data_IF_119620919254
#
_entry.id   IF_119620919254
#
_cell.length_a   1.000
_cell.length_b   1.000
_cell.length_c   1.000
_cell.angle_alpha   90.00
_cell.angle_beta   90.00
_cell.angle_gamma   90.00
#
_symmetry.space_group_name_H-M   'P 1'
#
loop_
_entity.id
_entity.type
_entity.pdbx_description
1 polymer ?
#
# COMPACT_ATOMS: atom_id res chain seq x y z
N UNK A 1 -3.34 -0.92 -19.72
CA UNK A 1 -4.02 -0.78 -18.72
C UNK A 1 -2.85 -0.36 -17.87
N UNK A 2 -3.29 1.08 -16.86
CA UNK A 2 -2.16 1.65 -16.20
C UNK A 2 -2.97 1.66 -14.46
N UNK A 3 -2.02 1.04 -13.58
CA UNK A 3 -2.16 0.93 -12.29
C UNK A 3 -1.62 1.85 -11.65
N UNK A 4 -2.40 2.75 -10.86
CA UNK A 4 -1.91 3.95 -10.26
C UNK A 4 -1.87 3.30 -8.37
N UNK A 5 -0.78 3.07 -7.94
CA UNK A 5 -0.33 2.55 -6.70
C UNK A 5 0.10 3.90 -5.64
N UNK A 6 -0.91 4.18 -4.42
CA UNK A 6 -0.68 5.45 -3.55
C UNK A 6 0.32 4.49 -2.29
N UNK A 7 1.04 5.52 -1.92
CA UNK A 7 2.21 4.91 -0.82
C UNK A 7 1.08 5.73 0.63
N UNK A 8 0.93 5.10 1.97
CA UNK A 8 0.85 5.21 3.19
C UNK A 8 -0.10 6.89 3.18
N UNK A 9 -1.19 6.43 3.00
CA UNK A 9 -2.04 8.28 3.38
C UNK A 9 -1.68 7.98 4.86
N UNK A 10 -1.79 9.55 5.51
CA UNK A 10 -1.26 10.00 7.02
C UNK A 10 -2.43 10.61 7.17
N UNK A 11 -3.23 10.39 7.78
CA UNK A 11 -4.25 11.19 8.49
C UNK A 11 -5.09 12.16 7.59
N UNK A 12 -6.22 12.93 8.35
CA UNK A 12 -6.77 13.55 7.45
C UNK A 12 -6.20 14.62 6.61
N UNK A 13 -5.03 14.95 6.75
CA UNK A 13 -4.36 15.82 5.98
C UNK A 13 -4.24 14.98 4.31
N UNK A 14 -3.74 13.81 5.25
CA UNK A 14 -3.13 12.57 3.88
C UNK A 14 -4.56 12.32 3.06
N UNK A 15 -5.36 12.15 3.81
CA UNK A 15 -6.70 11.93 2.61
C UNK A 15 -7.10 13.44 1.38
N UNK A 16 -7.02 14.91 2.36
CA UNK A 16 -7.02 15.53 1.88
C UNK A 16 -6.56 15.50 0.39
N UNK A 17 -5.18 15.73 0.52
CA UNK A 17 -4.24 15.21 -0.84
C UNK A 17 -5.14 14.32 -1.70
N UNK A 18 -5.08 13.57 -1.34
CA UNK A 18 -5.71 12.35 -2.02
C UNK A 18 -7.19 13.18 -2.68
N UNK A 19 -8.22 13.59 -1.97
CA UNK A 19 -9.49 13.79 -2.73
C UNK A 19 -9.13 15.09 -3.55
N UNK A 20 -8.03 16.07 -3.65
CA UNK A 20 -7.40 17.26 -4.29
C UNK A 20 -7.09 16.91 -5.52
N UNK A 21 -5.73 15.63 -5.74
CA UNK A 21 -5.35 15.29 -6.61
C UNK A 21 -5.54 14.78 -7.11
N UNK A 22 -5.86 13.19 -6.63
CA UNK A 22 -6.39 11.94 -7.61
C UNK A 22 -7.26 12.43 -8.66
N UNK A 23 -8.65 13.35 -8.79
CA UNK A 23 -9.37 13.02 -9.98
C UNK A 23 -8.80 13.55 -11.14
N UNK A 24 -7.88 14.28 -10.55
CA UNK A 24 -7.20 15.26 -11.67
C UNK A 24 -5.85 14.51 -12.26
N UNK A 25 -5.59 13.30 -11.74
CA UNK A 25 -4.16 12.64 -12.00
C UNK A 25 -4.89 11.54 -12.57
N UNK A 26 -5.86 11.16 -12.54
CA UNK A 26 -6.38 9.73 -13.00
C UNK A 26 -7.01 10.02 -14.38
N UNK A 27 -7.38 11.61 -14.98
CA UNK A 27 -7.66 11.81 -16.25
C UNK A 27 -6.28 11.75 -16.98
N UNK A 28 -5.31 12.78 -16.30
CA UNK A 28 -3.99 13.18 -17.05
C UNK A 28 -3.53 12.14 -17.66
N UNK A 29 -3.74 10.88 -16.61
CA UNK A 29 -2.56 9.71 -16.71
C UNK A 29 -3.25 8.52 -17.15
N UNK A 30 -4.36 8.86 -17.59
CA UNK A 30 -5.65 7.37 -18.04
C UNK A 30 -5.45 6.42 -17.28
N UNK A 31 -5.49 6.74 -15.59
CA UNK A 31 -5.37 5.72 -14.47
C UNK A 31 -6.55 4.71 -14.91
N UNK A 32 -6.46 3.30 -14.92
CA UNK A 32 -7.52 2.15 -15.13
C UNK A 32 -8.21 2.09 -13.49
N UNK A 33 -7.03 1.54 -12.63
CA UNK A 33 -7.00 1.14 -10.99
C UNK A 33 -6.55 1.75 -10.70
N UNK A 34 -6.92 2.18 -9.21
CA UNK A 34 -5.97 3.00 -8.03
C UNK A 34 -6.18 1.79 -6.87
N UNK A 35 -4.83 1.33 -6.31
CA UNK A 35 -4.30 1.07 -5.29
C UNK A 35 -3.85 1.71 -4.06
N UNK A 36 -4.42 1.96 -3.03
CA UNK A 36 -4.17 3.00 -2.16
C UNK A 36 -3.44 2.25 -0.60
N UNK A 37 -2.67 2.21 -0.01
CA UNK A 37 -2.08 1.93 1.16
C UNK A 37 -2.97 3.07 2.35
N UNK A 38 -3.90 2.81 2.69
CA UNK A 38 -4.91 3.35 4.10
C UNK A 38 -4.74 3.34 5.31
N UNK A 39 -3.81 2.65 5.47
CA UNK A 39 -3.35 1.98 7.07
C UNK A 39 -3.66 3.23 8.16
N UNK A 40 -2.93 4.06 8.04
CA UNK A 40 -2.34 5.33 8.77
C UNK A 40 -3.67 6.59 8.45
N UNK A 41 -4.54 6.47 7.31
CA UNK A 41 -5.39 7.13 7.24
C UNK A 41 -6.39 7.93 8.13
N UNK A 42 -6.33 7.49 9.22
CA UNK A 42 -6.88 8.21 10.29
C UNK A 42 -6.40 8.90 10.93
N UNK A 43 -6.46 9.86 11.83
CA UNK A 43 -5.68 10.94 12.73
C UNK A 43 -5.23 9.60 13.99
N UNK A 44 -4.35 10.02 14.43
CA UNK A 44 -3.02 9.03 15.08
C UNK A 44 -3.31 7.56 15.06
N UNK A 45 -2.93 7.22 13.43
CA UNK A 45 -2.61 6.06 12.70
C UNK A 45 -4.02 5.01 12.79
N UNK A 46 -3.58 4.02 12.17
CA UNK A 46 -4.86 3.29 11.82
C UNK A 46 -5.77 3.56 10.91
N UNK A 47 -6.72 2.69 10.22
CA UNK A 47 -7.70 3.44 8.95
C UNK A 47 -9.17 2.91 10.32
N UNK A 48 -10.12 3.57 9.68
CA UNK A 48 -10.98 3.68 10.23
C UNK A 48 -12.31 3.60 9.32
N UNK A 49 -13.50 3.01 9.33
CA UNK A 49 -15.10 2.67 8.66
C UNK A 49 -14.94 4.30 7.62
N UNK A 50 -14.79 5.36 8.83
CA UNK A 50 -14.84 6.71 7.90
C UNK A 50 -14.17 7.37 6.91
N UNK A 51 -11.99 6.78 7.41
CA UNK A 51 -11.38 7.42 6.58
C UNK A 51 -11.03 6.15 5.62
N UNK A 52 -11.39 4.90 5.32
CA UNK A 52 -11.77 4.05 4.02
C UNK A 52 -12.84 4.79 3.61
N UNK A 53 -14.34 4.83 3.62
CA UNK A 53 -15.19 5.40 2.76
C UNK A 53 -14.91 6.67 2.64
N UNK A 54 -13.94 7.91 2.62
CA UNK A 54 -13.43 8.50 2.50
C UNK A 54 -12.59 8.72 1.33
N UNK A 55 -11.52 7.70 1.44
CA UNK A 55 -10.50 7.14 0.35
C UNK A 55 -11.36 6.75 -1.29
N UNK A 56 -12.59 5.58 -0.96
CA UNK A 56 -13.06 4.91 -2.02
C UNK A 56 -13.93 6.51 -2.64
N UNK A 57 -14.45 7.19 -1.87
CA UNK A 57 -15.29 8.29 -2.41
C UNK A 57 -14.11 9.06 -3.78
N UNK A 58 -12.72 9.24 -2.96
CA UNK A 58 -11.71 9.70 -4.11
C UNK A 58 -11.69 9.17 -4.76
N UNK A 59 -12.02 8.13 -4.95
CA UNK A 59 -11.89 7.09 -6.09
C UNK A 59 -10.44 6.07 -6.29
N UNK A 60 -10.66 5.60 -5.02
CA UNK A 60 -9.76 4.12 -4.92
C UNK A 60 -10.64 2.83 -5.13
N UNK A 61 -9.90 2.20 -6.00
CA UNK A 61 -10.14 0.86 -5.79
C UNK A 61 -10.47 -0.14 -5.12
N UNK A 62 -9.25 -0.28 -4.57
CA UNK A 62 -9.06 -1.15 -3.17
C UNK A 62 -8.13 -0.02 -1.90
N UNK A 63 -8.20 -0.51 -1.10
CA UNK A 63 -7.19 0.35 -0.12
C UNK A 63 -6.86 -1.00 0.53
N UNK A 64 -5.25 -1.30 0.66
CA UNK A 64 -4.30 -1.90 1.52
C UNK A 64 -3.90 -1.59 2.71
N UNK A 65 -3.75 -2.52 3.69
CA UNK A 65 -3.33 -2.44 5.15
C UNK A 65 -1.51 -2.89 5.59
N UNK A 66 -1.34 -2.59 6.59
CA UNK A 66 0.01 -2.70 7.18
C UNK A 66 -0.49 -2.99 8.46
N UNK A 67 0.63 -2.83 9.04
CA UNK A 67 0.76 -2.88 10.90
C UNK A 67 0.18 -1.98 11.69
N UNK A 68 -0.74 -0.76 11.35
CA UNK A 68 -1.67 -0.45 11.85
C UNK A 68 -2.70 -0.41 11.79
N UNK A 69 -3.46 -1.40 10.71
CA UNK A 69 -4.70 -2.20 10.21
C UNK A 69 -5.88 -1.45 11.32
N UNK A 70 -5.05 -2.39 12.45
CA UNK A 70 -6.48 -2.77 13.53
C UNK A 70 -6.19 -2.07 14.93
N UNK A 71 -5.40 -0.73 15.17
CA UNK A 71 -5.95 0.23 15.94
C UNK A 71 -6.81 0.40 16.36
N UNK A 72 -7.41 1.02 15.17
CA UNK A 72 -8.94 1.58 15.66
C UNK A 72 -10.07 -0.07 15.65
N UNK A 73 -10.72 -0.18 17.10
CA UNK A 73 -11.42 -1.53 16.69
C UNK A 73 -12.76 -1.67 15.74
N UNK A 74 -12.97 -0.26 15.46
CA UNK A 74 -14.25 -0.46 14.42
C UNK A 74 -13.87 -0.57 13.23
N UNK A 75 -12.91 -0.85 12.81
CA UNK A 75 -12.63 -1.41 11.56
C UNK A 75 -12.64 -2.75 11.23
N UNK A 76 -12.51 -3.74 11.95
CA UNK A 76 -12.99 -5.11 11.98
C UNK A 76 -14.13 -5.67 11.40
N UNK A 77 -15.01 -5.25 12.17
CA UNK A 77 -16.39 -5.55 11.33
C UNK A 77 -16.10 -5.01 9.98
N UNK A 78 -15.82 -3.92 9.56
CA UNK A 78 -15.83 -2.99 8.36
C UNK A 78 -15.28 -3.92 7.42
N UNK A 79 -14.08 -4.53 7.71
CA UNK A 79 -12.86 -5.09 7.18
C UNK A 79 -13.86 -6.65 6.87
N UNK A 80 -14.57 -6.92 7.46
CA UNK A 80 -15.17 -8.23 6.77
C UNK A 80 -16.45 -8.75 6.24
N UNK A 81 -17.15 -7.07 6.05
CA UNK A 81 -18.24 -6.48 5.20
C UNK A 81 -17.57 -6.22 3.49
N UNK A 82 -16.70 -5.51 3.46
CA UNK A 82 -16.03 -5.01 2.61
C UNK A 82 -15.15 -5.28 2.06
N UNK A 83 -15.28 -6.32 0.66
CA UNK A 83 -14.10 -7.06 0.03
C UNK A 83 -12.83 -6.25 -0.77
N UNK A 84 -12.99 -4.82 -0.91
CA UNK A 84 -11.94 -4.22 -1.36
C UNK A 84 -10.87 -3.14 -0.51
N UNK A 85 -10.89 -3.30 0.81
CA UNK A 85 -10.42 -2.99 1.80
C UNK A 85 -9.68 -4.54 2.57
N UNK A 86 -8.69 -4.36 2.19
CA UNK A 86 -7.14 -5.40 2.47
C UNK A 86 -6.16 -5.32 3.74
N UNK A 87 -6.53 -6.36 4.37
CA UNK A 87 -5.08 -6.62 5.73
C UNK A 87 -4.20 -7.29 5.15
N UNK A 88 -3.35 -7.72 5.75
CA UNK A 88 -1.63 -8.19 5.10
C UNK A 88 -2.51 -9.95 5.65
N UNK A 89 -2.54 -10.30 4.42
CA UNK A 89 -2.78 -11.57 4.40
C UNK A 89 -2.04 -12.69 5.52
N UNK A 90 -0.89 -12.44 5.59
CA UNK A 90 -0.26 -13.70 6.57
C UNK A 90 -0.11 -13.10 8.26
N UNK A 91 -0.68 -11.85 8.36
CA UNK A 91 -1.46 -11.86 9.75
C UNK A 91 -2.21 -13.44 10.44
N UNK A 92 -2.26 -13.42 11.81
CA UNK A 92 -3.02 -15.27 12.03
C UNK A 92 -4.43 -15.12 11.43
N UNK A 93 -4.58 -16.60 11.60
CA UNK A 93 -6.16 -16.60 10.94
C UNK A 93 -7.19 -16.18 11.49
N UNK A 94 -7.30 -16.11 12.43
CA UNK A 94 -8.53 -15.54 13.28
C UNK A 94 -8.63 -13.70 13.15
N UNK A 95 -7.56 -13.23 12.25
CA UNK A 95 -7.73 -11.35 11.97
C UNK A 95 -8.54 -11.31 11.23
N UNK A 96 -9.72 -10.57 11.46
CA UNK A 96 -10.63 -9.99 10.58
C UNK A 96 -10.65 -9.50 8.90
N UNK A 97 -11.22 -9.53 8.76
CA UNK A 97 -10.97 -9.16 6.88
C UNK A 97 -10.17 -10.23 6.13
N UNK A 98 -9.69 -9.86 5.15
CA UNK A 98 -9.19 -10.44 3.94
C UNK A 98 -7.65 -9.65 3.45
N UNK A 99 -7.25 -10.47 3.04
CA UNK A 99 -5.58 -10.26 2.34
C UNK A 99 -5.09 -10.45 0.75
N UNK A 100 -6.57 -10.68 -0.03
CA UNK A 100 -6.57 -10.79 -1.35
C UNK A 100 -8.19 -10.40 -1.86
N UNK A 101 -8.19 -10.03 -2.76
CA UNK A 101 -9.53 -9.25 -3.65
C UNK A 101 -9.22 -9.65 -5.07
N UNK A 102 -10.34 -9.68 -5.86
CA UNK A 102 -10.24 -9.91 -7.12
C UNK A 102 -10.99 -9.00 -7.74
N UNK A 103 -10.43 -8.34 -8.53
CA UNK A 103 -11.82 -6.83 -9.03
C UNK A 103 -11.78 -7.62 -10.77
N UNK A 104 -13.11 -7.03 -10.77
CA UNK A 104 -13.56 -7.28 -12.23
C UNK A 104 -13.49 -6.17 -12.84
N UNK A 105 -12.84 -5.96 -14.37
CA UNK A 105 -13.05 -4.62 -14.86
C UNK A 105 -13.38 -5.41 -15.89
N UNK A 106 -13.91 -6.04 -15.84
CA UNK A 106 -15.21 -6.42 -17.66
C UNK A 106 -14.39 -6.86 -18.97
N UNK A 107 -12.96 -6.82 -18.96
CA UNK A 107 -12.42 -7.24 -19.94
C UNK A 107 -11.36 -7.90 -19.20
N UNK A 108 -10.64 -7.89 -18.36
CA UNK A 108 -9.76 -8.16 -17.54
C UNK A 108 -9.68 -7.99 -16.18
N UNK A 109 -9.35 -8.81 -14.88
CA UNK A 109 -9.16 -8.53 -13.99
C UNK A 109 -7.97 -8.70 -13.39
N UNK A 110 -8.26 -8.24 -12.42
CA UNK A 110 -6.73 -7.56 -11.53
C UNK A 110 -6.97 -8.01 -9.98
N UNK A 111 -6.29 -8.56 -9.52
CA UNK A 111 -5.93 -9.54 -8.13
C UNK A 111 -5.02 -8.82 -7.42
N UNK A 112 -5.18 -8.30 -6.40
CA UNK A 112 -4.46 -7.47 -5.24
C UNK A 112 -4.43 -8.18 -4.04
N UNK A 113 -2.93 -8.37 -3.81
CA UNK A 113 -2.01 -8.89 -2.73
C UNK A 113 -1.71 -8.39 -1.44
N UNK A 114 -2.26 -8.20 -0.27
CA UNK A 114 -1.54 -7.38 0.60
C UNK A 114 -0.64 -8.39 1.75
N UNK A 115 0.52 -8.17 2.21
CA UNK A 115 1.58 -8.80 2.58
C UNK A 115 1.96 -7.95 3.58
N UNK A 116 2.81 -8.14 5.23
CA UNK A 116 3.48 -7.83 5.76
C UNK A 116 5.16 -8.45 5.96
N UNK A 117 5.86 -7.70 6.26
CA UNK A 117 7.29 -8.08 6.70
C UNK A 117 7.12 -8.84 7.78
N UNK A 118 8.07 -9.43 8.34
CA UNK A 118 8.22 -10.12 9.39
C UNK A 118 9.58 -9.46 10.05
N UNK A 119 10.74 -8.98 9.33
CA UNK A 119 11.69 -8.54 9.79
C UNK A 119 11.57 -7.08 10.44
N UNK A 120 11.84 -6.85 11.83
CA UNK A 120 11.80 -6.12 12.73
C UNK A 120 9.99 -5.42 13.05
N UNK A 121 9.24 -6.59 12.51
CA UNK A 121 7.27 -6.39 13.17
C UNK A 121 7.18 -7.78 13.63
N UNK A 122 8.30 -8.21 14.49
CA UNK A 122 7.99 -9.68 15.31
C UNK A 122 6.52 -9.53 15.97
N UNK A 123 6.45 -8.70 16.76
CA UNK A 123 4.94 -8.03 17.60
C UNK A 123 3.42 -8.63 16.40
N UNK A 124 3.68 -8.60 15.33
CA UNK A 124 2.26 -9.08 14.50
C UNK A 124 2.41 -10.29 14.54
N UNK A 125 3.51 -11.38 14.98
CA UNK A 125 3.20 -12.71 14.43
C UNK A 125 2.78 -13.29 13.19
N UNK A 126 3.54 -12.73 11.82
CA UNK A 126 2.57 -12.70 10.96
C UNK A 126 3.68 -13.88 9.98
N UNK A 127 3.02 -14.73 9.50
CA UNK A 127 3.35 -15.70 8.56
C UNK A 127 4.58 -15.62 7.65
N UNK A 128 5.03 -16.81 7.68
CA UNK A 128 6.30 -16.37 6.39
C UNK A 128 5.42 -15.64 4.94
N UNK A 129 6.08 -14.08 4.26
CA UNK A 129 5.66 -14.02 3.57
C UNK A 129 5.65 -14.42 2.17
N UNK A 130 6.47 -15.40 2.24
CA UNK A 130 7.11 -15.67 0.51
C UNK A 130 6.18 -17.09 0.51
N UNK A 131 6.16 -18.03 1.47
CA UNK A 131 4.76 -18.76 1.50
C UNK A 131 3.54 -18.39 1.25
N UNK A 132 3.04 -17.18 1.92
CA UNK A 132 1.90 -16.76 1.97
C UNK A 132 1.31 -16.10 0.46
N UNK A 133 2.72 -15.04 -0.20
CA UNK A 133 2.98 -14.89 -1.25
C UNK A 133 2.55 -16.28 -2.52
N UNK A 134 2.95 -17.46 -2.50
CA UNK A 134 2.98 -18.74 -3.28
C UNK A 134 1.36 -19.20 -3.14
N UNK A 135 0.75 -19.30 -1.87
CA UNK A 135 -0.63 -19.92 -1.96
C UNK A 135 -1.75 -18.57 -2.34
N UNK A 136 -1.15 -17.05 -2.34
CA UNK A 136 -1.97 -16.36 -3.04
C UNK A 136 -2.26 -16.10 -4.19
N UNK A 137 -0.98 -16.32 -5.21
CA UNK A 137 -0.56 -16.25 -6.49
C UNK A 137 -1.64 -17.38 -7.10
N UNK A 138 -1.08 -18.69 -6.40
CA UNK A 138 -2.03 -19.84 -7.01
C UNK A 138 -3.57 -19.53 -6.82
N UNK A 139 -3.66 -18.97 -5.86
CA UNK A 139 -5.27 -18.81 -5.46
C UNK A 139 -5.52 -17.77 -6.35
N UNK A 140 -4.82 -16.29 -6.69
CA UNK A 140 -5.31 -15.72 -8.14
C UNK A 140 -5.58 -16.45 -9.56
N UNK A 141 -4.62 -17.36 -9.90
CA UNK A 141 -4.10 -17.91 -10.96
C UNK A 141 -5.59 -18.96 -11.10
N UNK A 142 -6.11 -19.38 -10.32
CA UNK A 142 -6.82 -20.20 -10.01
C UNK A 142 -8.71 -19.77 -10.13
N UNK A 143 -8.67 -18.58 -9.22
CA UNK A 143 -9.45 -17.18 -9.74
C UNK A 143 -9.94 -16.43 -11.12
N UNK A 144 -8.68 -16.97 -11.71
CA UNK A 144 -8.51 -16.74 -13.11
C UNK A 144 -7.94 -15.25 -13.11
N UNK A 145 -7.40 -14.75 -12.77
CA UNK A 145 -6.38 -13.46 -12.89
C UNK A 145 -5.62 -13.07 -14.18
N UNK A 146 -6.21 -11.87 -14.54
CA UNK A 146 -5.01 -11.15 -15.73
C UNK A 146 -3.74 -10.83 -15.05
N UNK A 147 -4.10 -9.96 -14.22
CA UNK A 147 -3.17 -9.18 -13.72
C UNK A 147 -2.92 -9.50 -12.02
N UNK A 148 -1.72 -9.57 -11.48
CA UNK A 148 -1.72 -9.77 -9.83
C UNK A 148 -0.52 -8.84 -9.65
N UNK A 149 -1.11 -8.00 -8.62
CA UNK A 149 -0.08 -6.84 -7.47
C UNK A 149 -0.17 -7.16 -6.39
N UNK A 150 0.90 -6.96 -5.63
CA UNK A 150 1.27 -7.18 -4.24
C UNK A 150 1.61 -5.87 -3.78
N UNK A 151 1.10 -5.20 -2.48
CA UNK A 151 1.75 -4.58 -1.63
C UNK A 151 1.87 -5.54 -0.39
N UNK A 152 3.54 -4.93 -0.53
CA UNK A 152 4.15 -5.55 0.61
C UNK A 152 5.01 -4.46 1.83
N UNK A 153 4.23 -4.60 3.01
CA UNK A 153 4.17 -3.42 3.80
C UNK A 153 5.30 -3.87 4.54
N UNK A 154 6.24 -3.38 4.66
CA UNK A 154 7.69 -4.41 5.31
C UNK A 154 8.92 -2.98 5.69
N UNK A 155 9.54 -3.20 6.88
CA UNK A 155 10.62 -2.39 7.57
C UNK A 155 11.65 -2.48 6.52
N UNK A 156 12.17 -4.17 6.31
CA UNK A 156 13.44 -3.64 5.97
C UNK A 156 13.77 -4.01 4.24
N UNK A 157 14.19 -2.92 3.76
CA UNK A 157 14.48 -3.24 2.44
C UNK A 157 14.71 -4.35 1.72
N UNK A 158 15.97 -5.05 2.39
CA UNK A 158 16.47 -6.16 2.13
C UNK A 158 15.70 -7.45 1.89
N UNK A 159 14.10 -7.07 2.84
CA UNK A 159 12.92 -8.30 2.58
C UNK A 159 11.92 -8.15 1.42
N UNK A 160 11.81 -6.96 1.64
CA UNK A 160 11.46 -6.10 0.03
C UNK A 160 11.74 -6.66 -1.38
N UNK A 161 13.51 -6.76 -1.40
CA UNK A 161 13.89 -6.46 -2.46
C UNK A 161 14.23 -8.21 -2.85
N UNK A 162 14.38 -8.78 -1.75
CA UNK A 162 13.88 -10.52 -1.88
C UNK A 162 12.87 -11.00 -2.26
N UNK A 163 11.81 -10.34 -1.84
CA UNK A 163 10.24 -11.24 -2.15
C UNK A 163 10.20 -10.34 -3.36
N UNK A 164 10.29 -9.32 -3.99
CA UNK A 164 10.72 -8.61 -5.41
C UNK A 164 10.93 -9.71 -6.40
N UNK A 165 12.15 -10.00 -5.95
CA UNK A 165 12.79 -10.63 -6.85
C UNK A 165 12.27 -12.29 -7.21
N UNK A 166 12.10 -12.70 -6.00
CA UNK A 166 11.36 -14.57 -5.80
C UNK A 166 9.85 -14.10 -6.34
N UNK A 167 9.15 -13.03 -6.55
CA UNK A 167 8.18 -13.10 -7.45
C UNK A 167 7.98 -12.35 -8.71
N UNK A 168 9.62 -12.38 -9.13
CA UNK A 168 9.72 -11.25 -10.71
C UNK A 168 9.47 -12.43 -11.45
N UNK A 169 8.38 -12.09 -12.08
CA UNK A 169 7.59 -13.04 -13.79
C UNK A 169 6.42 -13.55 -13.44
N UNK A 170 6.26 -14.04 -11.74
CA UNK A 170 4.92 -14.62 -11.26
C UNK A 170 3.65 -13.01 -10.94
N UNK A 171 3.96 -12.37 -10.91
CA UNK A 171 3.42 -10.95 -10.67
C UNK A 171 3.61 -9.76 -11.43
N UNK A 172 3.07 -8.94 -11.94
CA UNK A 172 2.54 -8.13 -13.01
C UNK A 172 3.54 -6.55 -12.05
N UNK A 173 3.14 -6.50 -10.83
CA UNK A 173 3.22 -5.18 -10.00
C UNK A 173 4.09 -5.82 -8.71
N UNK A 174 4.70 -5.58 -8.30
CA UNK A 174 5.08 -5.43 -6.90
C UNK A 174 5.70 -3.80 -6.18
N UNK A 175 5.02 -3.61 -5.09
CA UNK A 175 5.69 -2.39 -4.47
C UNK A 175 5.59 -2.68 -2.37
N UNK A 176 6.41 -1.64 -2.37
CA UNK A 176 6.98 -1.58 -0.88
C UNK A 176 6.10 -0.30 -0.46
N UNK A 177 5.74 -0.56 1.04
CA UNK A 177 5.01 0.48 1.84
C UNK A 177 5.35 0.72 3.53
N UNK A 178 5.37 1.50 4.20
CA UNK A 178 5.72 0.82 5.42
C UNK A 178 7.04 2.43 5.84
N UNK A 179 7.82 2.71 5.40
CA UNK A 179 9.22 3.28 5.52
C UNK A 179 8.51 4.88 5.74
N UNK A 180 7.70 5.05 4.83
CA UNK A 180 7.21 6.41 4.71
C UNK A 180 7.83 7.31 3.76
N UNK A 181 9.00 6.75 3.42
CA UNK A 181 10.16 7.71 2.70
C UNK A 181 10.48 6.65 1.05
N UNK A 182 9.89 7.63 -0.11
CA UNK A 182 9.68 6.54 -1.50
C UNK A 182 11.21 6.71 -2.01
N UNK A 183 11.37 5.84 -2.52
CA UNK A 183 12.54 5.04 -3.32
C UNK A 183 12.72 5.75 -4.23
N UNK A 184 13.95 5.61 -5.20
CA UNK A 184 14.19 6.29 -6.36
C UNK A 184 14.26 5.19 -7.34
N UNK A 185 14.24 3.66 -6.88
CA UNK A 185 14.88 2.11 -7.38
C UNK A 185 13.59 1.82 -8.25
N UNK A 186 12.28 2.78 -8.66
CA UNK A 186 11.36 2.39 -9.48
C UNK A 186 12.21 1.84 -11.05
N UNK A 187 11.55 0.50 -11.41
CA UNK A 187 12.11 -0.75 -12.75
C UNK A 187 11.12 -1.58 -12.82
N UNK A 188 11.44 -2.40 -14.09
CA UNK A 188 10.70 -3.48 -14.49
C UNK A 188 12.05 -4.22 -14.21
N UNK A 189 11.49 -5.47 -13.23
CA UNK A 189 12.72 -6.27 -12.89
C UNK A 189 12.91 -7.34 -14.26
N UNK A 190 13.81 -8.38 -14.41
CA UNK A 190 14.17 -9.01 -15.27
C UNK A 190 13.11 -10.15 -16.05
N UNK A 191 11.98 -10.37 -15.30
CA UNK A 191 11.09 -11.16 -16.06
C UNK A 191 9.88 -10.70 -16.08
N UNK A 192 9.84 -9.12 -16.06
CA UNK A 192 8.65 -8.28 -16.35
C UNK A 192 8.05 -7.89 -15.38
N UNK A 193 8.08 -8.48 -13.87
CA UNK A 193 7.49 -7.66 -13.14
C UNK A 193 8.23 -6.01 -12.96
N UNK A 194 7.28 -5.01 -12.47
CA UNK A 194 7.31 -3.48 -12.79
C UNK A 194 7.50 -3.28 -11.00
N UNK A 195 8.51 -2.75 -10.29
CA UNK A 195 8.90 -2.63 -8.79
C UNK A 195 9.44 -1.67 -8.61
N UNK A 196 8.77 -1.49 -7.00
CA UNK A 196 9.38 -0.39 -6.34
C UNK A 196 9.55 -0.49 -4.87
N UNK A 197 10.93 -0.64 -4.54
CA UNK A 197 10.99 -0.60 -3.38
C UNK A 197 9.79 0.20 -2.08
N UNK A 198 10.11 1.22 -1.95
CA UNK A 198 8.93 2.15 -0.99
C UNK A 198 8.16 3.13 -1.87
N UNK A 199 6.80 3.23 -1.98
CA UNK A 199 5.79 4.24 -2.27
C UNK A 199 6.70 5.54 -1.39
N UNK A 200 6.90 5.63 -0.19
CA UNK A 200 6.95 6.70 0.30
C UNK A 200 5.34 6.60 1.13
N UNK A 201 5.36 7.83 2.02
CA UNK A 201 3.99 8.44 2.15
C UNK A 201 3.22 9.35 1.73
N UNK A 202 1.71 9.60 1.68
CA UNK A 202 0.92 10.74 1.50
C UNK A 202 0.54 11.30 2.39
N UNK A 203 1.40 12.47 2.75
CA UNK A 203 0.99 13.39 4.08
C UNK A 203 1.93 14.60 4.19
N UNK A 204 2.05 15.09 5.42
CA UNK A 204 2.55 16.23 5.10
C UNK A 204 4.41 16.40 4.81
N UNK A 205 4.93 16.86 3.94
CA UNK A 205 6.25 16.96 3.78
C UNK A 205 7.44 17.41 4.81
N UNK A 206 7.15 18.23 5.31
CA UNK A 206 8.19 18.37 6.62
C UNK A 206 7.59 18.36 7.89
N UNK A 207 8.03 16.96 7.83
CA UNK A 207 7.80 16.06 8.84
C UNK A 207 8.69 14.69 9.30
N UNK A 208 8.32 13.97 10.81
CA UNK A 208 9.03 13.05 10.40
C UNK A 208 8.03 11.97 10.47
N UNK A 209 8.03 11.56 8.93
CA UNK A 209 7.00 10.13 9.03
C UNK A 209 5.62 10.59 9.52
N UNK A 210 5.42 12.06 8.86
CA UNK A 210 3.81 12.57 9.42
C UNK A 210 3.91 13.14 11.11
N UNK A 211 4.70 12.74 11.49
CA UNK A 211 4.96 13.27 13.06
C UNK A 211 5.62 14.77 13.11
N UNK A 212 4.94 15.67 13.75
CA UNK A 212 5.75 16.70 14.30
C UNK A 212 7.38 16.95 14.33
N UNK A 213 8.36 17.44 13.90
CA UNK A 213 9.66 17.12 13.52
C UNK A 213 10.35 16.62 14.91
N UNK A 214 10.20 18.49 15.63
CA UNK A 214 10.77 18.10 17.16
C UNK A 214 10.60 17.25 17.96
N UNK A 215 9.53 16.52 18.04
CA UNK A 215 8.99 15.54 18.74
C UNK A 215 10.00 14.84 18.64
N UNK A 216 9.84 14.32 17.45
CA UNK A 216 10.30 13.08 17.25
C UNK A 216 12.33 13.58 17.37
N UNK A 217 12.68 14.69 16.97
CA UNK A 217 14.43 15.03 17.56
C UNK A 217 14.44 15.08 18.78
N UNK A 218 13.26 15.51 19.63
CA UNK A 218 13.43 15.02 21.24
C UNK A 218 13.55 13.91 21.59
N UNK A 219 12.29 12.80 21.24
CA UNK A 219 12.39 11.68 22.11
C UNK A 219 13.97 10.86 20.95
N UNK A 220 14.69 11.11 19.95
CA UNK A 220 15.44 10.20 19.76
C UNK A 220 17.00 10.73 20.52
N UNK A 221 17.03 12.19 21.02
CA UNK A 221 18.12 12.84 21.36
C UNK A 221 18.05 12.98 22.68
N UNK A 222 16.78 13.06 23.63
CA UNK A 222 17.03 12.84 25.18
C UNK A 222 16.26 11.47 25.43
N UNK A 223 15.40 10.68 25.00
CA UNK A 223 14.28 9.40 25.60
C UNK A 223 13.01 10.11 25.47
N UNK A 224 12.97 11.43 25.35
CA UNK A 224 11.17 12.05 25.81
C UNK A 224 10.58 11.41 25.15
N UNK A 225 8.98 11.10 25.85
CA UNK A 225 8.14 9.71 25.67
C UNK A 225 6.79 10.74 25.55
N UNK A 226 7.25 11.92 25.19
CA UNK A 226 5.64 13.02 24.64
C UNK A 226 4.91 12.21 23.31
N UNK A 227 3.37 12.77 24.21
CA UNK A 227 2.81 12.16 22.70
C UNK A 227 2.73 12.74 20.94
N UNK A 228 2.97 11.28 20.07
CA UNK A 228 3.17 11.89 18.57
C UNK A 228 1.76 13.19 18.84
N UNK A 229 2.52 14.07 17.64
CA UNK A 229 1.34 15.42 17.14
C UNK A 229 1.35 15.07 16.04
N UNK A 230 0.39 14.43 14.83
CA UNK A 230 0.38 14.87 13.51
C UNK A 230 1.31 16.30 12.97
N UNK A 231 1.75 15.67 12.30
CA UNK A 231 2.45 17.56 11.62
C UNK A 231 1.42 18.48 10.75
N UNK A 232 1.62 19.51 10.74
CA UNK A 232 0.76 20.51 10.33
C UNK A 232 1.68 21.05 8.75
N UNK A 233 0.98 21.40 7.83
CA UNK A 233 1.74 21.97 6.34
C UNK A 233 1.14 21.52 5.04
N UNK A 234 2.20 21.66 4.33
CA UNK A 234 1.39 20.98 2.77
C UNK A 234 1.98 19.56 2.51
N UNK A 235 1.02 19.02 1.96
CA UNK A 235 1.00 17.69 1.89
C UNK A 235 1.75 17.08 0.33
N UNK A 236 2.62 15.89 0.50
CA UNK A 236 2.72 15.18 -0.88
C UNK A 236 1.86 14.36 -1.30
N UNK A 237 1.51 13.80 -2.26
CA UNK A 237 1.33 12.42 -2.77
C UNK A 237 2.42 12.16 -3.40
N UNK A 238 2.76 10.30 -2.83
CA UNK A 238 3.94 9.72 -2.93
C UNK A 238 2.77 8.24 -3.68
N UNK A 239 3.50 8.10 -4.96
CA UNK A 239 3.00 6.93 -5.54
C UNK A 239 3.99 6.37 -6.85
N UNK A 240 3.51 5.24 -7.50
CA UNK A 240 4.36 4.73 -8.70
C UNK A 240 2.82 4.71 -9.52
N UNK A 241 3.18 4.70 -10.86
CA UNK A 241 1.91 4.20 -11.52
C UNK A 241 3.07 3.17 -12.64
N UNK A 242 2.40 2.11 -13.05
CA UNK A 242 2.39 1.18 -13.50
C UNK A 242 2.02 1.05 -14.72
N UNK A 243 2.50 1.21 -15.78
CA UNK A 243 1.96 0.78 -16.93
C UNK A 243 2.06 -0.59 -17.79
N UNK A 244 1.27 -1.51 -17.66
CA UNK A 244 0.98 -3.47 -17.84
C UNK A 244 0.94 -3.58 -19.31
N UNK A 245 1.03 -4.31 -19.99
CA UNK A 245 0.82 -4.74 -21.08
C UNK A 245 -0.13 -6.39 -20.75
N UNK A 246 -0.63 -6.07 -21.24
CA UNK A 246 -2.65 -7.29 -20.59
C UNK A 246 -1.84 -8.65 -21.37
N UNK A 247 -1.54 -8.67 -22.55
CA UNK A 247 -1.32 -9.87 -23.39
C UNK A 247 -0.14 -10.80 -22.29
N UNK A 248 0.98 -10.16 -22.27
CA UNK A 248 1.97 -10.98 -21.86
C UNK A 248 2.15 -10.54 -19.94
N UNK A 249 1.08 -9.83 -19.70
CA UNK A 249 0.58 -9.54 -18.22
C UNK A 249 2.13 -9.04 -17.88
N UNK A 250 2.99 -8.48 -18.31
CA UNK A 250 3.70 -7.68 -17.70
C UNK A 250 3.93 -6.07 -17.77
N UNK A 251 4.83 -5.63 -16.97
CA UNK A 251 5.06 -3.88 -16.64
C UNK A 251 5.92 -3.67 -17.88
N UNK A 252 5.36 -2.32 -18.43
CA UNK A 252 5.86 -2.20 -19.81
C UNK A 252 6.78 -0.90 -19.88
N UNK A 253 6.29 -0.12 -18.70
CA UNK A 253 6.50 1.30 -17.63
C UNK A 253 6.20 1.42 -16.80
N UNK A 254 7.37 1.98 -15.79
CA UNK A 254 6.97 2.30 -14.11
C UNK A 254 7.23 4.07 -14.39
N UNK A 255 6.36 4.60 -13.51
CA UNK A 255 6.49 6.03 -13.23
C UNK A 255 6.65 6.55 -11.86
N UNK A 256 7.37 7.21 -11.07
CA UNK A 256 7.04 7.58 -9.73
C UNK A 256 6.18 9.03 -10.08
N UNK A 257 5.62 9.41 -9.07
CA UNK A 257 4.68 10.30 -8.20
C UNK A 257 5.21 10.62 -7.50
N UNK A 258 5.49 11.96 -7.73
CA UNK A 258 5.35 13.14 -6.02
C UNK A 258 5.01 14.56 -6.85
N UNK A 259 3.72 14.51 -5.72
CA UNK A 259 2.92 15.96 -6.31
C UNK A 259 2.77 16.75 -5.73
#
# INVERSE_FOLDING_TARGET
>A
MRLLCIGDVCGSLGCEKVRRVLPTLKRQEKIDVVIINGENSADNNGVTPFSADYLFACGADVITGGNHSFRNEEIRSYLDDNQFILRPSNLPEETNGRGYCLLDMGRYSVAVINLVGTIYLERLKASNPFLAADELIEKAENDGADIIVVDFHAEATSEKRALGFYLDGRVSAFFGTHTHIQTADNKILPKGTGYITDLGMTGVENSVLGVKTEIIINRLKSGDMSKFLQAEGECTLNGCIFEIDLAPRKTVETKRILI
#
